data_IF_486010676675
#
_entry.id   IF_486010676675
#
_cell.length_a   1.000
_cell.length_b   1.000
_cell.length_c   1.000
_cell.angle_alpha   90.00
_cell.angle_beta   90.00
_cell.angle_gamma   90.00
#
_symmetry.space_group_name_H-M   'P 1'
#
loop_
_entity.id
_entity.type
_entity.pdbx_description
1 polymer ?
#
# COMPACT_ATOMS: atom_id res chain seq x y z
N UNK A 1 -3.52 -17.08 -21.60
CA UNK A 1 -3.07 -16.09 -20.38
C UNK A 1 -2.45 -14.87 -21.25
N UNK A 2 -2.63 -13.86 -22.09
CA UNK A 2 -1.55 -12.52 -23.06
C UNK A 2 -0.65 -12.25 -21.76
N UNK A 3 0.29 -12.38 -21.92
CA UNK A 3 1.04 -11.76 -21.44
C UNK A 3 1.39 -10.17 -21.72
N UNK A 4 1.22 -9.16 -21.23
CA UNK A 4 1.69 -7.67 -21.47
C UNK A 4 2.24 -7.05 -20.69
N UNK A 5 3.28 -6.12 -20.94
CA UNK A 5 4.42 -4.98 -19.85
C UNK A 5 3.94 -4.28 -18.92
N UNK A 6 4.10 -4.36 -17.61
CA UNK A 6 3.82 -3.49 -16.54
C UNK A 6 3.39 -2.12 -17.37
N UNK A 7 4.27 -1.67 -18.27
CA UNK A 7 4.03 -0.06 -18.87
C UNK A 7 3.27 0.08 -19.65
N UNK A 8 2.79 -1.18 -20.45
CA UNK A 8 1.80 -1.38 -21.10
C UNK A 8 0.24 -1.17 -20.59
N UNK A 9 0.48 -1.87 -19.78
CA UNK A 9 -0.47 -2.37 -18.80
C UNK A 9 -1.16 -1.17 -17.89
N UNK A 10 0.20 -0.46 -17.34
CA UNK A 10 -0.02 1.02 -16.49
C UNK A 10 -1.18 2.13 -17.28
N UNK A 11 -0.25 2.01 -18.36
CA UNK A 11 -0.50 3.19 -19.47
C UNK A 11 -2.38 2.81 -19.86
N UNK A 12 -2.54 1.78 -20.37
CA UNK A 12 -4.08 1.50 -20.51
C UNK A 12 -4.76 1.45 -19.59
N UNK A 13 -4.44 1.08 -18.54
CA UNK A 13 -5.70 1.40 -16.99
C UNK A 13 -5.61 3.01 -16.40
N UNK A 14 -4.45 3.60 -16.94
CA UNK A 14 -4.84 5.47 -16.67
C UNK A 14 -5.33 5.82 -17.38
N UNK A 15 -5.31 5.44 -19.12
CA UNK A 15 -5.85 6.19 -20.02
C UNK A 15 -7.57 5.94 -19.87
N UNK A 16 -8.07 4.91 -19.82
CA UNK A 16 -9.76 4.07 -19.54
C UNK A 16 -10.06 5.13 -17.98
N UNK A 17 -9.37 5.22 -17.15
CA UNK A 17 -9.93 5.56 -15.98
C UNK A 17 -9.61 7.24 -15.42
N UNK A 18 -9.26 7.50 -17.13
CA UNK A 18 -8.71 9.13 -17.03
C UNK A 18 -9.98 10.20 -16.78
N UNK A 19 -10.31 11.08 -16.04
CA UNK A 19 -11.56 11.97 -15.67
C UNK A 19 -12.49 11.05 -14.91
N UNK A 20 -12.60 9.69 -14.74
CA UNK A 20 -13.19 9.46 -13.73
C UNK A 20 -12.48 9.24 -12.16
N UNK A 21 -13.35 9.08 -11.33
CA UNK A 21 -13.31 9.29 -10.08
C UNK A 21 -12.96 7.82 -9.21
N UNK A 22 -11.74 6.97 -10.11
CA UNK A 22 -11.84 5.60 -9.44
C UNK A 22 -10.23 5.59 -8.89
N UNK A 23 -10.45 4.79 -7.17
CA UNK A 23 -8.91 4.73 -7.12
C UNK A 23 -8.08 3.52 -7.57
N UNK A 24 -6.55 4.14 -8.34
CA UNK A 24 -6.02 3.19 -9.45
C UNK A 24 -5.21 2.52 -8.30
N UNK A 25 -4.70 3.38 -6.66
CA UNK A 25 -3.58 3.29 -6.13
C UNK A 25 -3.91 3.41 -5.18
N UNK A 26 -3.31 1.95 -3.71
CA UNK A 26 -3.64 2.66 -2.25
C UNK A 26 -2.19 1.58 -2.08
N UNK A 27 -2.02 2.63 -0.71
CA UNK A 27 -0.66 2.17 0.17
C UNK A 27 -0.91 1.69 1.32
N UNK A 28 -0.48 1.08 2.18
CA UNK A 28 -0.70 0.36 3.29
C UNK A 28 0.66 0.29 3.76
N UNK A 29 0.88 0.75 5.03
CA UNK A 29 2.02 1.30 5.70
C UNK A 29 2.65 0.30 6.83
N UNK A 30 2.56 -1.42 6.38
CA UNK A 30 2.37 -2.07 7.62
C UNK A 30 3.44 -2.02 8.79
N UNK A 31 4.37 -1.56 8.80
CA UNK A 31 5.64 -1.12 9.91
C UNK A 31 6.03 -0.17 9.18
N UNK A 32 6.82 0.90 10.69
CA UNK A 32 7.59 1.76 10.71
C UNK A 32 8.72 1.64 10.95
N UNK A 33 8.98 0.18 11.66
CA UNK A 33 10.63 -0.57 12.17
C UNK A 33 10.92 -0.85 10.77
N UNK A 34 12.38 -0.31 10.92
CA UNK A 34 13.48 -0.95 9.99
C UNK A 34 14.39 -0.78 10.85
N UNK A 35 15.88 -1.86 10.31
CA UNK A 35 16.91 -1.88 10.77
C UNK A 35 17.93 -0.95 10.25
N UNK A 36 17.14 -0.11 9.59
CA UNK A 36 18.44 0.95 8.68
C UNK A 36 18.21 2.17 9.20
N UNK A 37 18.94 3.73 9.45
CA UNK A 37 19.37 4.59 10.05
C UNK A 37 19.20 5.49 8.72
N UNK A 38 18.18 5.40 7.68
CA UNK A 38 18.77 6.43 6.54
C UNK A 38 18.41 8.22 7.14
N UNK A 39 19.12 9.13 6.68
CA UNK A 39 19.15 10.29 6.67
C UNK A 39 17.76 11.21 6.35
N UNK A 40 17.18 10.59 5.24
CA UNK A 40 15.77 11.38 4.45
C UNK A 40 14.68 10.01 4.68
N UNK A 41 14.79 9.61 5.39
CA UNK A 41 13.26 8.47 5.66
C UNK A 41 13.02 8.52 7.65
N UNK A 42 11.42 8.60 7.32
CA UNK A 42 10.92 8.81 8.73
C UNK A 42 10.38 7.49 9.38
N UNK A 43 10.42 6.48 8.57
CA UNK A 43 10.11 5.51 9.16
C UNK A 43 11.44 4.45 9.19
N UNK A 44 12.00 5.14 10.18
CA UNK A 44 12.81 4.59 10.98
C UNK A 44 13.21 4.04 12.63
N UNK A 45 12.22 3.66 12.96
CA UNK A 45 11.58 3.27 14.66
C UNK A 45 12.43 1.47 14.57
N UNK A 46 13.42 1.76 15.73
CA UNK A 46 13.82 1.13 15.49
C UNK A 46 13.47 -0.38 15.57
N UNK A 47 13.83 -1.39 15.10
CA UNK A 47 13.31 -3.33 15.36
C UNK A 47 12.52 -3.34 16.89
N UNK A 48 13.35 -2.78 17.56
CA UNK A 48 12.74 -3.58 19.30
C UNK A 48 12.11 -2.45 19.80
N UNK A 49 11.61 -1.47 19.00
CA UNK A 49 10.75 -0.28 19.37
C UNK A 49 9.19 -1.21 19.91
N UNK A 50 9.28 -1.34 21.26
CA UNK A 50 7.73 -1.89 21.54
C UNK A 50 6.52 -1.47 21.63
N UNK A 51 6.51 -0.01 22.05
CA UNK A 51 5.32 0.97 21.18
C UNK A 51 5.14 1.06 20.13
N UNK A 52 5.93 0.88 19.06
CA UNK A 52 5.63 0.88 17.69
C UNK A 52 5.29 -0.32 17.50
N UNK A 53 5.70 -1.09 17.81
CA UNK A 53 5.19 -2.67 17.27
C UNK A 53 3.77 -2.73 18.05
N UNK A 54 2.97 -2.55 19.26
CA UNK A 54 1.98 -2.28 19.95
C UNK A 54 1.00 -1.55 18.66
N UNK A 55 1.23 -0.79 18.34
CA UNK A 55 0.28 0.26 17.61
C UNK A 55 0.69 -0.06 16.16
N UNK A 56 1.12 -1.06 15.54
CA UNK A 56 1.24 -2.01 14.28
C UNK A 56 -0.58 -2.29 13.90
N UNK A 57 -1.16 -2.68 12.90
CA UNK A 57 -2.25 -3.27 12.76
C UNK A 57 -2.06 -4.53 12.66
N UNK A 58 -3.04 -5.68 13.18
CA UNK A 58 -3.04 -6.89 13.44
C UNK A 58 -3.79 -7.52 11.87
N UNK A 59 -3.28 -8.93 11.60
CA UNK A 59 -3.18 -9.35 10.37
C UNK A 59 -4.42 -8.89 9.90
N UNK A 60 -5.82 -9.21 11.02
CA UNK A 60 -6.97 -9.24 10.22
C UNK A 60 -7.52 -7.97 10.08
N UNK A 61 -6.67 -6.78 11.00
CA UNK A 61 -7.34 -5.24 10.75
C UNK A 61 -6.78 -5.07 9.41
N UNK A 62 -5.57 -5.74 8.89
CA UNK A 62 -5.04 -5.29 7.22
C UNK A 62 -6.09 -5.99 6.22
N UNK A 63 -6.75 -7.25 6.56
CA UNK A 63 -7.57 -8.18 5.63
C UNK A 63 -9.12 -7.33 5.51
N UNK A 64 -9.43 -6.60 6.94
CA UNK A 64 -10.35 -5.86 6.50
C UNK A 64 -10.36 -4.06 5.87
N UNK A 65 -9.31 -3.94 6.13
CA UNK A 65 -8.63 -2.83 5.14
C UNK A 65 -8.59 -2.58 3.86
N UNK A 66 -8.25 -3.99 3.47
CA UNK A 66 -8.00 -4.32 1.84
C UNK A 66 -9.45 -4.79 1.59
N UNK A 67 -10.45 -5.76 2.20
CA UNK A 67 -12.05 -5.54 2.05
C UNK A 67 -12.31 -4.45 1.59
N UNK A 68 -12.37 -3.22 2.73
CA UNK A 68 -13.22 -2.20 2.95
C UNK A 68 -12.78 -1.27 1.32
N UNK A 69 -11.21 -1.33 1.01
CA UNK A 69 -10.36 -0.73 0.19
C UNK A 69 -11.25 -1.66 -1.33
N UNK A 70 -11.69 -2.69 -1.93
CA UNK A 70 -12.20 -3.30 -2.50
C UNK A 70 -13.38 -3.06 -2.92
N UNK A 71 -14.54 -3.17 -1.58
CA UNK A 71 -16.11 -2.31 -1.56
C UNK A 71 -16.19 -0.92 -2.34
N UNK A 72 -14.73 0.05 -1.78
CA UNK A 72 -14.98 1.30 -2.51
C UNK A 72 -14.82 1.08 -4.04
N UNK A 73 -14.05 0.40 -4.62
CA UNK A 73 -13.85 0.20 -6.17
C UNK A 73 -12.21 0.32 -6.39
N UNK A 74 -11.22 0.62 -5.19
CA UNK A 74 -9.90 0.28 -5.49
C UNK A 74 -9.80 -0.92 -6.19
N UNK A 75 -8.87 -1.22 -7.53
CA UNK A 75 -8.73 -2.05 -8.16
C UNK A 75 -6.93 -2.21 -7.50
#
# INVERSE_FOLDING_TARGET
MEVVSYGDFSRELHQKVMGERVPTEATIEVTRRCPLTCAHCYNNLPMNDAEARRTELSYEEHCRILDELSDLGCL
#
